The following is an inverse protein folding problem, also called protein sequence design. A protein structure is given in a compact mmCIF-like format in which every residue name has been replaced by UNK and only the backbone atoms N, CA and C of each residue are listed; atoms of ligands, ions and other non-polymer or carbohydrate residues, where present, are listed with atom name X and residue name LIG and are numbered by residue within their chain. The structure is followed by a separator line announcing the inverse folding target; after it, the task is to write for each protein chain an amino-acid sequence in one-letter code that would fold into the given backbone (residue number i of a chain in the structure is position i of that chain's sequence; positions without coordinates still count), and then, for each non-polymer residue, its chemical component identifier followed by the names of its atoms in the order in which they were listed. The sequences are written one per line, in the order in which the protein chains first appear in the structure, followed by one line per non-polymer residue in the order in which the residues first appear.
data_IF_238364772856
#
_entry.id   IF_238364772856
#
_cell.length_a   1.000
_cell.length_b   1.000
_cell.length_c   1.000
_cell.angle_alpha   90.00
_cell.angle_beta   90.00
_cell.angle_gamma   90.00
#
_symmetry.space_group_name_H-M   'P 1'
#
loop_
_entity.id
_entity.type
_entity.pdbx_description
1 polymer ?
#
# COMPACT_ATOMS: atom_id res chain seq x y z
N UNK A 1 22.13 7.94 2.97
CA UNK A 1 23.05 7.96 1.72
C UNK A 1 22.63 6.42 0.71
N UNK A 2 22.41 5.50 2.30
CA UNK A 2 22.85 3.73 1.84
C UNK A 2 21.39 3.40 1.18
N UNK A 3 20.21 4.07 1.71
CA UNK A 3 19.10 3.52 1.35
C UNK A 3 18.57 3.42 -0.29
N UNK A 4 19.01 4.61 -0.91
CA UNK A 4 18.74 4.49 -2.02
C UNK A 4 19.08 4.12 -3.35
N UNK A 5 20.56 3.66 -3.07
CA UNK A 5 21.08 2.52 -3.78
C UNK A 5 20.38 1.61 -3.68
N UNK A 6 19.80 0.84 -2.75
CA UNK A 6 19.30 -0.30 -2.69
C UNK A 6 17.63 -0.17 -3.17
N UNK A 7 17.18 0.99 -3.78
CA UNK A 7 15.83 1.05 -4.27
C UNK A 7 15.59 0.56 -5.68
N UNK A 8 15.21 -0.62 -6.06
CA UNK A 8 15.33 -1.20 -7.12
C UNK A 8 14.10 -1.19 -7.65
N UNK A 9 13.90 -0.93 -9.71
CA UNK A 9 12.66 -1.43 -9.62
C UNK A 9 12.07 -2.78 -10.09
N UNK A 10 12.65 -3.75 -9.17
CA UNK A 10 11.86 -4.98 -9.14
C UNK A 10 11.27 -5.54 -7.55
N UNK A 11 12.01 -4.69 -6.81
CA UNK A 11 11.77 -3.96 -5.06
C UNK A 11 10.31 -3.57 -5.28
N UNK A 12 10.49 -2.26 -5.86
CA UNK A 12 9.34 -1.24 -6.55
C UNK A 12 8.18 -2.12 -7.20
N UNK A 13 8.47 -2.97 -8.05
CA UNK A 13 7.08 -3.72 -8.74
C UNK A 13 6.71 -4.91 -7.29
N UNK A 14 7.22 -5.26 -6.68
CA UNK A 14 6.79 -6.27 -5.56
C UNK A 14 6.54 -5.20 -4.71
N UNK A 15 6.65 -4.04 -4.15
CA UNK A 15 5.77 -3.17 -3.15
C UNK A 15 4.84 -2.90 -3.67
N UNK A 16 4.46 -2.64 -4.79
CA UNK A 16 3.59 -1.97 -5.85
C UNK A 16 2.22 -3.27 -6.11
N UNK A 17 2.94 -4.27 -6.24
CA UNK A 17 1.58 -5.55 -5.85
C UNK A 17 1.41 -5.78 -4.66
N UNK A 18 2.16 -5.45 -4.05
CA UNK A 18 1.33 -5.75 -2.21
C UNK A 18 0.28 -4.44 -1.91
N UNK A 19 0.80 -3.95 -2.55
CA UNK A 19 0.14 -2.55 -2.01
C UNK A 19 -1.28 -2.14 -2.72
N UNK A 20 -0.89 -3.23 -4.10
CA UNK A 20 -3.01 -3.31 -4.67
C UNK A 20 -3.19 -4.35 -3.89
N UNK A 21 -2.93 -5.74 -3.84
CA UNK A 21 -3.77 -6.82 -2.92
C UNK A 21 -4.11 -6.35 -2.05
N UNK A 22 -3.03 -5.89 -1.14
CA UNK A 22 -3.62 -5.50 0.73
C UNK A 22 -4.51 -4.54 0.86
N UNK A 23 -4.40 -3.39 -0.08
CA UNK A 23 -4.87 -1.92 0.01
C UNK A 23 -6.53 -2.30 -0.73
N UNK A 24 -6.74 -3.21 -1.92
CA UNK A 24 -8.04 -3.40 -2.51
C UNK A 24 -8.39 -4.61 -1.43
N UNK A 25 -7.82 -5.18 -0.70
CA UNK A 25 -8.88 -6.23 -0.44
C UNK A 25 -9.23 -4.93 1.28
N UNK A 26 -8.55 -4.26 2.04
CA UNK A 26 -9.21 -3.02 3.06
C UNK A 26 -9.52 -2.20 2.80
N UNK A 27 -9.87 -1.72 1.03
CA UNK A 27 -10.66 -0.94 0.72
C UNK A 27 -11.86 -1.54 0.56
N UNK A 28 -11.83 -2.92 -0.05
CA UNK A 28 -13.57 -3.73 0.02
C UNK A 28 -13.81 -3.91 1.77
N UNK A 29 -13.01 -4.25 3.11
CA UNK A 29 -13.63 -4.16 4.08
C UNK A 29 -13.76 -2.71 4.47
N UNK A 30 -13.40 -2.02 4.43
CA UNK A 30 -13.56 -0.92 5.70
C UNK A 30 -14.64 0.45 4.31
N UNK A 31 -14.85 0.19 3.23
CA UNK A 31 -15.51 1.07 2.17
C UNK A 31 -16.51 0.36 1.31
N UNK A 32 -16.51 -1.21 1.59
CA UNK A 32 -17.58 -1.55 0.74
C UNK A 32 -18.93 -0.69 0.29
N UNK A 33 -19.65 -0.30 1.38
CA UNK A 33 -21.14 0.57 1.20
C UNK A 33 -20.71 1.64 0.56
N UNK A 34 -19.63 2.15 0.48
CA UNK A 34 -19.07 3.37 -0.31
C UNK A 34 -18.78 3.20 -1.86
N UNK A 35 -18.67 1.78 -1.94
CA UNK A 35 -18.39 1.30 -3.17
C UNK A 35 -19.75 0.73 -4.38
N UNK A 36 -20.81 0.35 -3.24
CA UNK A 36 -21.68 -0.44 -4.09
C UNK A 36 -22.87 -0.02 -3.73
N UNK A 37 -22.91 1.30 -2.72
CA UNK A 37 -24.33 1.67 -1.93
C UNK A 37 -24.22 3.39 -1.98
N UNK A 38 -25.22 3.57 -1.18
CA UNK A 38 -25.23 5.33 -1.27
C UNK A 38 -24.31 5.81 -0.34
N UNK A 39 -23.27 5.53 -0.04
CA UNK A 39 -22.48 5.85 1.43
C UNK A 39 -21.39 6.98 0.65
N UNK A 40 -20.91 7.78 1.45
CA UNK A 40 -19.98 8.85 1.50
C UNK A 40 -18.77 8.35 1.12
N UNK A 41 -18.24 8.66 0.27
CA UNK A 41 -16.46 7.61 -0.49
C UNK A 41 -15.37 9.01 0.94
N UNK A 42 -14.78 8.03 1.45
CA UNK A 42 -13.31 8.78 2.19
C UNK A 42 -12.98 8.20 1.52
N UNK A 43 -12.25 10.02 0.38
CA UNK A 43 -11.35 9.65 -0.23
C UNK A 43 -9.60 9.59 0.45
N UNK A 44 -9.58 10.62 1.48
CA UNK A 44 -8.03 9.91 2.72
C UNK A 44 -8.15 8.93 2.65
N UNK A 45 -9.04 8.18 3.47
CA UNK A 45 -8.93 6.55 4.11
C UNK A 45 -8.32 5.78 3.02
N UNK A 46 -9.13 6.13 1.92
CA UNK A 46 -8.80 5.07 0.70
C UNK A 46 -7.59 5.00 0.02
N UNK A 47 -6.71 6.38 -0.14
CA UNK A 47 -5.14 6.59 -0.72
C UNK A 47 -4.36 5.73 0.71
N UNK A 48 -4.51 6.11 1.41
CA UNK A 48 -3.67 5.65 2.69
C UNK A 48 -3.56 4.58 2.62
N UNK A 49 -4.41 3.68 2.33
CA UNK A 49 -4.98 2.49 2.27
C UNK A 49 -4.13 1.43 1.19
N UNK A 50 -3.71 2.30 0.35
CA UNK A 50 -2.80 2.02 -0.85
C UNK A 50 -1.17 2.22 -0.35
N UNK A 51 -1.17 3.51 0.45
CA UNK A 51 -0.17 4.15 0.51
C UNK A 51 0.76 3.38 1.81
N UNK A 52 0.47 2.54 2.78
CA UNK A 52 0.56 2.52 4.20
C UNK A 52 1.24 0.85 3.46
N UNK A 53 0.69 -0.08 3.33
CA UNK A 53 1.36 -1.72 2.70
C UNK A 53 2.41 -1.22 1.89
N UNK A 54 2.51 -0.43 0.69
CA UNK A 54 3.69 0.12 0.01
C UNK A 54 4.79 0.57 1.08
N UNK A 55 4.52 1.28 1.97
CA UNK A 55 6.09 2.25 2.40
C UNK A 55 6.19 0.90 3.18
N UNK A 56 5.43 0.29 4.37
CA UNK A 56 5.76 -1.28 5.03
C UNK A 56 6.57 -2.10 4.63
N UNK A 57 6.33 -2.43 3.20
CA UNK A 57 6.91 -3.33 2.91
C UNK A 57 8.38 -2.80 2.07
N UNK A 58 8.20 -1.60 1.67
CA UNK A 58 9.70 -1.30 1.39
C UNK A 58 10.97 -1.07 2.66
N UNK A 59 9.87 -0.18 3.84
CA UNK A 59 11.06 -0.12 5.09
C UNK A 59 10.78 -1.35 5.46
N UNK A 60 10.24 -2.50 5.54
CA UNK A 60 10.50 -3.67 5.70
C UNK A 60 11.64 -4.82 5.03
N UNK A 61 11.48 -4.23 3.82
CA UNK A 61 12.83 -4.62 2.87
C UNK A 61 14.03 -4.63 3.00
N UNK A 62 14.19 -2.97 3.14
CA UNK A 62 15.09 -2.25 3.60
C UNK A 62 15.68 -2.50 4.76
N UNK A 63 14.79 -2.51 5.90
CA UNK A 63 15.04 -3.48 7.55
C UNK A 63 15.73 -4.24 7.49
N UNK A 64 15.58 -5.45 6.67
CA UNK A 64 15.99 -6.66 6.77
C UNK A 64 17.85 -7.12 6.50
N UNK A 65 18.38 -5.85 6.62
CA UNK A 65 19.93 -5.97 6.43
C UNK A 65 20.16 -5.57 8.11
N UNK A 66 19.52 -6.64 9.08
CA UNK A 66 20.15 -6.79 10.27
C UNK A 66 20.46 -8.24 10.69
#
# INVERSE_FOLDING_TARGET
MAYFSRLTAPLLLKASKTAIVVGSTRLLINQFDALFYDAPFRFVPALLTYCVPFVVFLYGNLSKDR
#
